data_IF_688134398460
#
_entry.id   IF_688134398460
#
_cell.length_a   1.000
_cell.length_b   1.000
_cell.length_c   1.000
_cell.angle_alpha   90.00
_cell.angle_beta   90.00
_cell.angle_gamma   90.00
#
_symmetry.space_group_name_H-M   'P 1'
#
loop_
_entity.id
_entity.type
_entity.pdbx_description
1 polymer ?
#
# COMPACT_ATOMS: atom_id res chain seq x y z
N UNK A 1 15.13 7.45 -1.35
CA UNK A 1 14.58 6.95 -2.76
C UNK A 1 13.09 7.06 -2.56
N UNK A 2 12.45 6.38 -3.56
CA UNK A 2 10.99 7.10 -3.47
C UNK A 2 10.29 5.64 -3.90
N UNK A 3 10.73 5.16 -4.49
CA UNK A 3 10.75 3.62 -5.43
C UNK A 3 11.84 2.48 -4.52
N UNK A 4 10.92 1.09 -4.25
CA UNK A 4 11.85 0.03 -4.05
C UNK A 4 11.36 -0.98 -5.34
N UNK A 5 12.43 -1.79 -5.53
CA UNK A 5 12.27 -2.98 -6.48
C UNK A 5 11.41 -4.27 -6.06
N UNK A 6 11.22 -5.31 -6.43
CA UNK A 6 10.78 -6.80 -5.41
C UNK A 6 11.91 -7.33 -4.93
N UNK A 7 12.90 -7.16 -5.84
CA UNK A 7 14.28 -7.91 -5.12
C UNK A 7 14.57 -7.05 -3.91
N UNK A 8 14.80 -5.82 -3.19
CA UNK A 8 15.07 -4.91 -2.64
C UNK A 8 14.09 -5.09 -1.45
N UNK A 9 12.83 -5.20 -1.77
CA UNK A 9 11.68 -5.77 -0.90
C UNK A 9 11.45 -7.03 -0.17
N UNK A 10 11.92 -8.11 -1.02
CA UNK A 10 12.32 -9.13 -0.32
C UNK A 10 13.51 -9.26 0.56
N UNK A 11 14.94 -8.33 0.02
CA UNK A 11 15.94 -8.35 0.87
C UNK A 11 15.29 -7.77 2.44
N UNK A 12 14.29 -6.60 2.21
CA UNK A 12 14.57 -6.16 3.54
C UNK A 12 13.51 -7.05 4.49
N UNK A 13 12.38 -7.54 3.71
CA UNK A 13 11.79 -8.56 4.23
C UNK A 13 12.33 -9.27 5.60
N UNK A 14 13.53 -10.04 4.68
CA UNK A 14 14.74 -10.93 5.57
C UNK A 14 15.53 -10.53 6.36
N UNK A 15 15.14 -8.66 6.85
CA UNK A 15 16.12 -8.06 7.65
C UNK A 15 15.61 -8.55 8.71
N UNK A 16 16.42 -8.22 10.24
CA UNK A 16 16.30 -7.72 11.55
C UNK A 16 14.92 -6.89 11.85
N UNK A 17 14.49 -5.78 10.85
CA UNK A 17 13.84 -4.99 11.31
C UNK A 17 13.07 -4.25 9.84
N UNK A 18 12.35 -5.59 9.41
CA UNK A 18 11.47 -5.38 8.37
C UNK A 18 10.36 -4.40 8.34
N UNK A 19 10.09 -4.00 6.88
CA UNK A 19 8.96 -2.57 6.78
C UNK A 19 7.61 -3.15 6.90
N UNK A 20 6.62 -2.31 7.49
CA UNK A 20 5.33 -2.52 7.13
C UNK A 20 5.10 -2.66 5.84
N UNK A 21 4.42 -3.51 5.33
CA UNK A 21 4.69 -3.72 3.75
C UNK A 21 2.34 -3.17 3.81
N UNK A 22 1.88 -2.54 2.84
CA UNK A 22 0.68 -1.93 2.78
C UNK A 22 0.26 -2.33 0.87
N UNK A 23 -0.82 -3.40 1.24
CA UNK A 23 -1.28 -3.15 0.00
C UNK A 23 -3.04 -2.23 0.06
N UNK A 24 -2.73 -1.81 -0.70
CA UNK A 24 -3.73 -0.40 -0.76
C UNK A 24 -4.57 -0.50 -2.37
N UNK A 25 -4.97 -1.54 -3.29
CA UNK A 25 -5.51 -1.76 -4.26
C UNK A 25 -6.75 -1.58 -3.98
N UNK A 26 -6.67 -1.21 -5.54
CA UNK A 26 -7.99 -0.72 -5.24
C UNK A 26 -8.44 -0.21 -6.78
N UNK A 27 -9.73 -0.20 -6.92
CA UNK A 27 -10.38 -0.07 -8.26
C UNK A 27 -11.98 0.48 -8.56
N UNK A 28 -11.92 1.38 -9.65
CA UNK A 28 -13.47 2.21 -9.53
C UNK A 28 -14.44 1.23 -9.78
N UNK A 29 -15.39 1.02 -9.07
CA UNK A 29 -16.58 -0.27 -9.74
C UNK A 29 -15.84 -1.63 -10.22
N UNK A 30 -14.69 -1.84 -9.41
CA UNK A 30 -14.26 -2.94 -9.79
C UNK A 30 -14.39 -3.60 -8.35
N UNK A 31 -13.93 -5.39 -8.67
CA UNK A 31 -14.07 -6.35 -7.62
C UNK A 31 -13.41 -5.81 -6.02
N UNK A 32 -13.90 -6.23 -5.76
CA UNK A 32 -13.19 -5.81 -3.72
C UNK A 32 -11.85 -6.05 -4.03
N UNK A 33 -10.99 -4.81 -3.36
CA UNK A 33 -9.74 -5.15 -3.20
C UNK A 33 -9.48 -6.15 -2.06
N UNK A 34 -10.05 -6.10 -1.02
CA UNK A 34 -9.96 -7.45 0.23
C UNK A 34 -10.29 -8.94 -0.38
N UNK A 35 -11.41 -8.89 -1.43
CA UNK A 35 -11.01 -10.15 -1.47
C UNK A 35 -9.61 -10.86 -2.52
N UNK A 36 -9.10 -9.40 -3.81
CA UNK A 36 -8.75 -9.75 -4.25
C UNK A 36 -6.81 -9.86 -3.38
N UNK A 37 -6.60 -9.25 -1.94
CA UNK A 37 -5.35 -9.31 -1.07
C UNK A 37 -5.84 -11.02 -0.63
N UNK A 38 -6.91 -11.00 -0.46
CA UNK A 38 -7.20 -12.65 0.16
C UNK A 38 -6.86 -13.88 -0.76
N UNK A 39 -6.98 -13.49 -1.90
CA UNK A 39 -6.49 -14.17 -3.38
C UNK A 39 -4.95 -14.62 -3.38
N UNK A 40 -4.33 -13.32 -2.89
CA UNK A 40 -2.85 -13.22 -3.31
C UNK A 40 -2.41 -11.69 -2.84
N UNK A 41 -1.29 -11.83 -1.96
CA UNK A 41 -0.61 -10.73 -1.39
C UNK A 41 0.68 -10.98 -1.44
N UNK A 42 1.85 -9.73 -1.23
CA UNK A 42 2.74 -10.05 -0.72
C UNK A 42 2.90 -10.68 1.29
N UNK A 43 3.64 -11.70 1.49
CA UNK A 43 3.68 -11.85 2.31
C UNK A 43 3.42 -11.22 4.05
N UNK A 44 3.06 -11.34 4.46
CA UNK A 44 2.80 -10.26 5.97
C UNK A 44 2.35 -9.47 5.71
N UNK A 45 1.89 -8.36 4.35
CA UNK A 45 1.06 -7.44 3.48
C UNK A 45 -0.43 -7.14 4.19
N UNK A 46 -0.47 -6.26 4.89
CA UNK A 46 -1.51 -5.53 5.56
C UNK A 46 -2.75 -4.96 4.37
N UNK A 47 -3.75 -5.22 4.20
CA UNK A 47 -4.72 -4.61 3.26
C UNK A 47 -5.23 -3.56 3.90
N UNK A 48 -5.09 -1.95 2.86
CA UNK A 48 -5.56 -0.84 3.40
C UNK A 48 -6.67 -0.35 2.24
N UNK A 49 -7.69 -0.61 3.38
CA UNK A 49 -9.12 0.05 2.17
C UNK A 49 -9.30 1.38 1.82
N UNK A 50 -8.80 1.72 0.24
CA UNK A 50 -8.69 3.24 -0.05
C UNK A 50 -9.67 4.36 0.23
N UNK A 51 -10.79 3.82 0.38
CA UNK A 51 -12.05 4.33 0.34
C UNK A 51 -12.33 4.75 1.92
N UNK A 52 -12.20 4.02 2.68
CA UNK A 52 -12.38 4.00 4.04
C UNK A 52 -12.03 4.69 5.07
N UNK A 53 -10.14 4.49 4.55
CA UNK A 53 -9.06 4.52 5.40
C UNK A 53 -7.60 5.09 5.00
N UNK A 54 -8.11 5.46 3.48
CA UNK A 54 -6.73 7.06 3.07
C UNK A 54 -7.98 8.25 2.45
N UNK A 55 -9.15 7.45 3.14
CA UNK A 55 -10.51 9.20 2.65
C UNK A 55 -11.25 9.11 3.96
N UNK A 56 -11.41 11.26 3.57
CA UNK A 56 -12.66 11.23 4.14
C UNK A 56 -13.60 11.22 3.47
N UNK A 57 -14.86 11.14 3.92
CA UNK A 57 -16.24 11.06 3.41
C UNK A 57 -16.86 12.63 3.52
N UNK A 58 -17.40 13.19 2.45
CA UNK A 58 -18.35 14.76 2.49
C UNK A 58 -19.01 14.45 1.09
N UNK A 59 -20.04 15.61 1.22
CA UNK A 59 -20.97 15.77 0.22
C UNK A 59 -20.49 15.61 -1.44
N UNK A 60 -21.42 15.43 -2.05
CA UNK A 60 -20.90 14.76 -3.18
C UNK A 60 -20.10 15.81 -3.83
N UNK A 61 -20.12 17.30 -3.88
CA UNK A 61 -19.46 18.33 -4.65
C UNK A 61 -18.22 18.25 -4.08
N UNK A 62 -17.84 17.55 -2.72
CA UNK A 62 -16.53 17.93 -2.45
C UNK A 62 -15.43 16.96 -2.66
N UNK A 63 -15.70 15.95 -3.62
CA UNK A 63 -15.12 14.74 -4.05
C UNK A 63 -14.99 13.59 -3.76
N UNK A 64 -14.32 12.59 -4.16
CA UNK A 64 -14.59 10.98 -4.10
C UNK A 64 -13.42 10.89 -2.73
N UNK A 65 -12.49 11.30 -2.48
CA UNK A 65 -10.89 11.36 -1.79
C UNK A 65 -10.75 12.38 -0.81
N UNK A 66 -11.74 13.07 0.19
CA UNK A 66 -11.16 13.86 0.89
C UNK A 66 -9.74 13.53 1.57
N UNK A 67 -8.95 14.96 1.94
CA UNK A 67 -7.71 14.12 2.90
C UNK A 67 -8.67 13.69 4.11
N UNK A 68 -8.47 13.02 5.06
CA UNK A 68 -8.58 12.37 6.48
C UNK A 68 -8.20 13.65 7.24
N UNK A 69 -8.82 13.66 8.28
CA UNK A 69 -8.61 14.50 9.37
C UNK A 69 -7.17 13.50 10.19
N UNK A 70 -5.88 14.25 10.79
CA UNK A 70 -5.14 13.99 11.30
C UNK A 70 -4.50 12.88 12.04
N UNK A 71 -6.09 12.57 12.96
CA UNK A 71 -6.11 11.95 14.18
C UNK A 71 -6.99 10.40 13.53
N UNK A 72 -7.71 10.39 12.55
CA UNK A 72 -8.16 9.94 11.35
C UNK A 72 -7.33 8.89 10.96
N UNK A 73 -6.38 9.40 10.46
CA UNK A 73 -5.26 9.12 9.71
C UNK A 73 -4.46 8.10 10.36
N UNK A 74 -4.00 8.83 12.11
CA UNK A 74 -3.05 8.34 13.01
C UNK A 74 -4.14 7.30 13.63
N UNK A 75 -5.33 6.93 14.14
CA UNK A 75 -5.71 5.87 14.36
C UNK A 75 -6.12 4.50 13.41
N UNK A 76 -6.03 4.73 11.81
CA UNK A 76 -5.79 4.15 10.76
C UNK A 76 -4.32 3.45 11.00
N UNK A 77 -2.90 4.42 10.62
CA UNK A 77 -1.69 3.86 10.58
C UNK A 77 -1.31 3.00 12.01
N UNK A 78 -2.34 3.07 12.79
CA UNK A 78 -1.20 2.37 14.09
C UNK A 78 -2.47 1.23 13.78
N UNK A 79 -3.35 1.07 13.22
CA UNK A 79 -4.25 -0.44 13.08
C UNK A 79 -3.43 -1.12 11.49
N UNK A 80 -2.42 -0.53 10.91
CA UNK A 80 -2.26 -1.37 9.86
C UNK A 80 -0.44 -1.25 10.16
N UNK A 81 -0.06 -1.24 11.54
CA UNK A 81 0.76 -1.45 12.75
C UNK A 81 2.43 -0.78 12.18
N UNK A 82 1.76 0.97 11.65
CA UNK A 82 2.44 1.67 11.46
C UNK A 82 2.91 2.71 13.02
N UNK A 83 4.67 2.76 13.28
CA UNK A 83 4.80 3.16 14.48
C UNK A 83 5.84 4.46 14.08
N UNK A 84 6.20 5.05 14.68
CA UNK A 84 6.84 6.30 14.40
C UNK A 84 8.38 6.29 13.69
N UNK A 85 9.18 5.10 13.92
CA UNK A 85 10.41 4.62 13.47
C UNK A 85 10.28 3.38 12.30
N UNK A 86 8.74 3.31 11.75
CA UNK A 86 8.25 2.34 11.01
C UNK A 86 9.02 3.00 9.79
N UNK A 87 9.82 1.87 9.09
CA UNK A 87 10.06 1.69 7.40
C UNK A 87 8.56 1.34 6.76
N UNK A 88 8.11 1.81 5.73
CA UNK A 88 6.46 1.83 5.14
C UNK A 88 6.70 1.27 3.64
N UNK A 89 6.63 0.09 2.71
CA UNK A 89 6.52 -0.01 1.42
C UNK A 89 5.23 -0.34 1.14
N UNK A 90 4.82 0.57 0.27
CA UNK A 90 3.13 0.37 -0.64
C UNK A 90 3.19 0.30 -1.71
N UNK A 91 2.02 -0.75 -1.87
CA UNK A 91 1.51 -0.98 -3.42
C UNK A 91 0.18 -1.48 -3.48
N UNK A 92 0.01 -1.37 -5.05
CA UNK A 92 -1.18 -1.66 -5.12
C UNK A 92 -0.87 -2.51 -6.67
N UNK A 93 -1.90 -3.00 -7.28
CA UNK A 93 -2.20 -3.91 -8.90
C UNK A 93 -2.17 -3.14 -9.35
N UNK A 94 -2.18 -1.22 -9.68
CA UNK A 94 -3.01 -0.87 -10.98
C UNK A 94 -2.15 0.66 -10.71
N UNK A 95 -0.92 0.71 -10.72
CA UNK A 95 -0.14 1.50 -11.58
C UNK A 95 0.67 2.34 -10.23
N UNK A 96 0.31 2.18 -9.14
CA UNK A 96 0.50 2.80 -8.41
C UNK A 96 -0.16 4.40 -7.97
N UNK A 97 -1.68 4.29 -7.82
CA UNK A 97 -2.56 4.98 -8.15
C UNK A 97 -2.92 5.23 -6.95
N UNK A 98 -3.15 4.28 -6.60
CA UNK A 98 -3.87 3.89 -5.05
C UNK A 98 -2.38 3.97 -3.85
N UNK A 99 -1.58 3.49 -4.22
CA UNK A 99 -0.33 3.74 -3.71
C UNK A 99 0.17 4.82 -3.12
N UNK A 100 0.25 5.77 -4.62
CA UNK A 100 1.23 6.98 -4.24
C UNK A 100 0.19 7.69 -3.48
N UNK A 101 -1.39 7.51 -3.29
CA UNK A 101 -1.92 8.05 -2.35
C UNK A 101 -1.78 7.73 -0.82
N UNK A 102 -1.43 6.81 -0.51
CA UNK A 102 -0.96 6.40 0.85
C UNK A 102 0.11 6.41 1.23
N UNK A 103 1.22 7.04 0.17
CA UNK A 103 2.43 7.37 0.03
C UNK A 103 2.46 9.01 0.57
N UNK A 104 1.48 9.45 -0.17
CA UNK A 104 1.46 10.50 -0.24
C UNK A 104 0.83 11.30 1.71
N UNK A 105 0.04 10.28 1.85
CA UNK A 105 -0.60 10.72 3.38
C UNK A 105 0.29 10.47 4.23
N UNK A 106 1.20 9.29 4.35
CA UNK A 106 2.13 9.27 5.10
C UNK A 106 3.18 10.11 5.30
N UNK A 107 3.88 10.54 4.25
CA UNK A 107 4.45 12.06 3.97
C UNK A 107 4.04 13.22 4.78
N UNK A 108 2.64 13.44 4.24
CA UNK A 108 2.48 14.62 4.98
C UNK A 108 1.87 14.17 6.47
N UNK A 109 2.01 13.27 7.09
CA UNK A 109 2.05 13.03 8.10
C UNK A 109 3.31 13.06 8.62
N UNK A 110 4.40 13.22 8.48
CA UNK A 110 5.09 12.95 8.69
C UNK A 110 6.31 11.89 8.58
N UNK A 111 5.96 11.01 7.98
CA UNK A 111 6.66 9.87 7.77
C UNK A 111 7.98 10.06 6.77
N UNK A 112 9.34 9.65 7.07
CA UNK A 112 10.47 10.08 6.09
C UNK A 112 10.99 8.63 5.46
N UNK A 113 10.14 7.40 5.91
CA UNK A 113 10.49 6.11 5.50
C UNK A 113 9.61 5.56 4.82
N UNK A 114 9.31 6.19 3.31
CA UNK A 114 8.09 5.58 2.80
C UNK A 114 8.25 5.29 1.59
N UNK A 115 8.40 3.95 1.10
CA UNK A 115 8.49 3.67 -0.39
C UNK A 115 7.55 3.17 -1.11
N UNK A 116 7.15 3.18 -2.24
CA UNK A 116 6.16 2.81 -3.28
C UNK A 116 7.19 1.62 -3.70
N UNK A 117 6.55 0.28 -3.93
CA UNK A 117 6.95 -1.26 -4.74
C UNK A 117 6.73 -0.78 -6.42
N UNK A 118 8.22 -1.01 -6.43
CA UNK A 118 7.61 -0.79 -8.05
C UNK A 118 7.75 -2.15 -8.74
N UNK A 119 6.77 -2.16 -10.00
CA UNK A 119 6.30 -3.06 -10.70
C UNK A 119 5.12 -4.28 -9.98
N UNK A 120 4.34 -3.49 -8.89
CA UNK A 120 3.59 -3.95 -8.33
C UNK A 120 2.35 -4.53 -9.08
N UNK A 121 1.96 -4.52 -10.22
CA UNK A 121 1.23 -4.67 -10.73
C UNK A 121 1.73 -6.56 -11.66
N UNK A 122 2.31 -6.99 -11.55
CA UNK A 122 3.05 -8.04 -11.40
C UNK A 122 3.16 -9.21 -10.35
N UNK A 123 3.09 -8.53 -9.28
CA UNK A 123 3.27 -9.32 -7.62
C UNK A 123 1.81 -9.81 -7.97
N UNK A 124 2.01 -11.19 -8.10
CA UNK A 124 0.58 -12.52 -8.28
C UNK A 124 0.38 -13.05 -9.30
N UNK A 125 1.36 -12.84 -10.47
CA UNK A 125 0.96 -13.52 -11.47
C UNK A 125 2.60 -14.12 -11.92
N UNK A 126 2.15 -15.34 -11.40
CA UNK A 126 3.26 -16.45 -11.60
C UNK A 126 4.14 -16.14 -12.96
N UNK A 127 5.60 -15.27 -12.52
CA UNK A 127 6.74 -15.51 -13.30
C UNK A 127 7.01 -16.82 -13.77
N UNK A 128 6.64 -17.05 -15.02
CA UNK A 128 6.78 -18.05 -15.87
C UNK A 128 8.12 -18.09 -16.56
N UNK A 129 9.31 -18.62 -16.05
CA UNK A 129 10.55 -18.66 -16.40
C UNK A 129 10.23 -19.18 -17.50
N UNK A 130 10.98 -18.19 -18.22
CA UNK A 130 11.21 -18.76 -19.74
C UNK A 130 11.95 -19.82 -19.71
N UNK A 131 12.41 -21.23 -19.86
CA UNK A 131 13.02 -22.26 -19.71
C UNK A 131 12.83 -23.65 -19.99
N UNK A 132 11.52 -23.66 -19.09
CA UNK A 132 11.41 -25.33 -19.33
C UNK A 132 10.48 -26.32 -20.40
N UNK A 133 11.30 -26.06 -21.53
CA UNK A 133 10.72 -27.31 -22.82
C UNK A 133 11.96 -27.97 -23.29
#
# INVERSE_FOLDING_TARGET
>A
MVLVDVDELAAALDSDHPPVVLDVRWTLGGPSGDAAHRAGHVPGAVFVPLDTELAAHGEPADGRHLLPSPADLQRAARRWGVHDDSSVVVYDDNGNLAAARAWWLLRWAGFTDVHLLDGAGGVGRERSRPGDR
#
